data_IF_080215969486
#
_entry.id   IF_080215969486
#
_cell.length_a   1.000
_cell.length_b   1.000
_cell.length_c   1.000
_cell.angle_alpha   90.00
_cell.angle_beta   90.00
_cell.angle_gamma   90.00
#
_symmetry.space_group_name_H-M   'P 1'
#
loop_
_entity.id
_entity.type
_entity.pdbx_description
1 polymer ?
#
# COMPACT_ATOMS: atom_id res chain seq x y z
N UNK A 1 -6.41 -6.48 6.96
CA UNK A 1 -7.52 -7.93 6.57
C UNK A 1 -7.21 -8.72 7.75
N UNK A 2 -8.32 -9.81 7.30
CA UNK A 2 -8.31 -10.14 9.08
C UNK A 2 -8.10 -11.93 8.59
N UNK A 3 -7.37 -12.60 9.45
CA UNK A 3 -7.80 -14.42 9.76
C UNK A 3 -7.83 -14.66 11.32
N UNK A 4 -8.70 -15.69 11.06
CA UNK A 4 -9.20 -16.74 12.51
C UNK A 4 -8.27 -17.81 12.24
N UNK A 5 -7.94 -18.31 13.67
CA UNK A 5 -7.05 -19.48 13.94
C UNK A 5 -7.61 -20.69 14.33
N UNK A 6 -7.46 -21.63 13.73
CA UNK A 6 -8.51 -23.02 12.81
C UNK A 6 -7.61 -24.48 14.41
N UNK A 7 -7.26 -23.71 15.05
CA UNK A 7 -6.06 -24.35 15.95
C UNK A 7 -5.56 -23.80 16.75
N UNK A 8 -4.99 -23.97 17.80
CA UNK A 8 -4.05 -23.54 18.77
C UNK A 8 -2.56 -23.38 18.02
N UNK A 9 -2.13 -22.44 17.80
CA UNK A 9 -0.70 -22.44 16.99
C UNK A 9 0.23 -21.41 17.59
N UNK A 10 1.42 -21.31 17.75
CA UNK A 10 2.44 -20.53 17.65
C UNK A 10 2.92 -19.60 16.59
N UNK A 11 2.88 -18.52 16.54
CA UNK A 11 3.72 -17.41 15.65
C UNK A 11 4.57 -16.62 16.12
N UNK A 12 5.85 -16.33 15.90
CA UNK A 12 6.84 -15.62 16.49
C UNK A 12 7.25 -15.82 17.73
N UNK A 13 6.78 -16.49 18.48
CA UNK A 13 6.95 -16.83 20.23
C UNK A 13 5.35 -16.38 20.74
N UNK A 14 4.53 -15.68 19.81
CA UNK A 14 2.93 -15.66 20.44
C UNK A 14 2.02 -16.65 20.44
N UNK A 15 1.80 -17.24 21.39
CA UNK A 15 0.72 -18.22 21.42
C UNK A 15 -0.86 -17.81 21.07
N UNK A 16 -1.55 -18.44 19.63
CA UNK A 16 -2.99 -17.79 19.26
C UNK A 16 -3.40 -18.77 19.61
N UNK A 17 -4.62 -18.99 19.87
CA UNK A 17 -5.65 -19.77 20.65
C UNK A 17 -7.05 -19.84 19.19
N UNK A 18 -7.33 -21.35 19.31
CA UNK A 18 -8.56 -21.76 18.37
C UNK A 18 -9.15 -20.43 18.26
N UNK A 19 -10.43 -19.53 17.45
CA UNK A 19 -11.03 -19.12 17.20
C UNK A 19 -10.32 -17.50 17.38
N UNK A 20 -9.21 -17.36 17.86
CA UNK A 20 -8.56 -15.57 18.21
C UNK A 20 -8.36 -15.28 16.50
N UNK A 21 -8.74 -13.89 16.67
CA UNK A 21 -8.93 -12.93 15.28
C UNK A 21 -7.67 -12.06 15.15
N UNK A 22 -6.91 -12.40 13.99
CA UNK A 22 -5.76 -12.27 13.41
C UNK A 22 -5.66 -10.60 12.66
N UNK A 23 -5.32 -9.46 12.84
CA UNK A 23 -5.25 -8.51 12.22
C UNK A 23 -3.99 -8.30 11.24
N UNK A 24 -3.79 -8.38 9.84
CA UNK A 24 -2.66 -8.59 9.04
C UNK A 24 -2.26 -6.88 8.55
N UNK A 25 -1.53 -6.09 9.55
CA UNK A 25 -0.84 -4.87 8.85
C UNK A 25 0.07 -4.73 8.04
N UNK A 26 -0.22 -5.30 6.94
CA UNK A 26 0.16 -4.96 6.00
C UNK A 26 1.54 -3.41 5.48
N UNK A 27 0.88 -2.21 5.62
CA UNK A 27 1.06 -1.08 5.81
C UNK A 27 2.46 -1.07 6.73
N UNK A 28 2.71 -1.88 8.16
CA UNK A 28 3.78 -2.06 9.03
C UNK A 28 4.90 -3.30 8.46
N UNK A 29 4.40 -4.26 7.50
CA UNK A 29 5.55 -5.31 6.85
C UNK A 29 6.02 -4.80 5.87
N UNK A 30 5.38 -3.67 4.88
CA UNK A 30 6.25 -3.10 4.04
C UNK A 30 6.78 -1.59 4.72
N UNK A 31 7.11 -1.44 5.49
CA UNK A 31 7.89 -0.81 6.83
C UNK A 31 9.09 -2.00 7.14
N UNK A 32 8.90 -2.91 7.23
CA UNK A 32 9.88 -3.80 8.34
C UNK A 32 11.44 -3.21 7.35
N UNK A 33 12.28 -3.37 8.32
CA UNK A 33 13.36 -2.83 7.86
C UNK A 33 14.38 -4.14 8.20
N UNK A 34 13.99 -4.91 8.55
CA UNK A 34 14.52 -6.65 8.05
C UNK A 34 14.60 -6.84 6.30
N UNK A 35 13.19 -5.89 6.02
CA UNK A 35 13.05 -6.90 4.57
C UNK A 35 13.34 -5.35 3.85
N UNK A 36 13.37 -4.10 4.47
CA UNK A 36 13.45 -2.96 3.42
C UNK A 36 14.46 -1.81 3.87
N UNK A 37 15.67 -1.56 3.13
CA UNK A 37 16.37 -0.84 3.84
C UNK A 37 16.19 0.41 3.53
N UNK A 38 16.27 1.70 4.35
CA UNK A 38 15.28 2.92 4.94
C UNK A 38 13.85 3.00 4.06
N UNK A 39 12.98 2.10 4.56
CA UNK A 39 11.93 1.54 4.46
C UNK A 39 10.96 2.87 4.59
N UNK A 40 11.00 3.98 4.93
CA UNK A 40 10.39 5.44 5.25
C UNK A 40 10.65 6.08 3.87
N UNK A 41 11.88 5.54 3.00
CA UNK A 41 12.47 6.54 2.19
C UNK A 41 11.38 5.93 0.93
N UNK A 42 10.77 7.15 0.81
CA UNK A 42 9.86 6.97 -1.27
C UNK A 42 11.40 7.19 -2.11
N UNK A 43 11.68 5.37 -2.79
CA UNK A 43 12.38 5.21 -4.33
C UNK A 43 11.79 4.89 -5.17
N UNK A 44 11.32 5.21 -6.01
CA UNK A 44 10.93 4.30 -7.10
C UNK A 44 12.01 3.84 -7.93
N UNK A 45 13.32 3.59 -7.77
CA UNK A 45 14.59 2.73 -8.04
C UNK A 45 14.39 1.91 -6.92
N UNK A 46 13.47 1.57 -6.07
CA UNK A 46 14.04 0.61 -5.44
C UNK A 46 14.06 -0.93 -6.00
N UNK A 47 15.09 -2.30 -5.52
CA UNK A 47 14.81 -3.22 -6.44
C UNK A 47 15.61 -4.05 -5.38
N UNK A 48 15.24 -5.63 -4.89
CA UNK A 48 13.92 -5.85 -4.78
C UNK A 48 12.84 -5.50 -4.37
N UNK A 49 11.95 -5.45 -4.27
CA UNK A 49 10.55 -4.52 -3.95
C UNK A 49 9.12 -5.53 -3.27
N UNK A 50 9.54 -6.33 -2.50
CA UNK A 50 8.59 -7.31 -2.21
C UNK A 50 7.27 -7.50 -1.53
N UNK A 51 7.09 -6.12 -1.96
CA UNK A 51 5.89 -5.65 -1.18
C UNK A 51 4.70 -6.54 -0.82
N UNK A 52 3.82 -6.88 0.26
CA UNK A 52 2.86 -7.30 0.47
C UNK A 52 1.48 -6.72 0.28
N UNK A 53 1.93 -5.41 -0.38
CA UNK A 53 0.02 -4.60 -0.50
C UNK A 53 -0.62 -5.44 -1.78
N UNK A 54 -0.74 -6.12 -2.21
CA UNK A 54 -1.68 -6.91 -2.49
C UNK A 54 -2.19 -8.64 -2.41
N UNK A 55 -1.75 -8.53 -0.77
CA UNK A 55 -1.34 -9.70 0.45
C UNK A 55 0.25 -10.45 -0.20
N UNK A 56 0.25 -11.33 0.91
CA UNK A 56 1.42 -11.87 1.10
C UNK A 56 1.29 -13.05 0.55
N UNK A 57 1.13 -12.91 -1.04
CA UNK A 57 1.97 -13.78 -2.21
C UNK A 57 1.16 -15.21 -1.92
N UNK A 58 -0.12 -15.43 -1.20
CA UNK A 58 -0.87 -16.71 -0.91
C UNK A 58 -2.25 -17.08 -1.45
N UNK A 59 -2.72 -17.99 -1.01
CA UNK A 59 -4.03 -18.24 -1.56
C UNK A 59 -5.12 -16.99 -2.09
N UNK A 60 -5.09 -16.32 -1.08
CA UNK A 60 -5.94 -14.92 -1.09
C UNK A 60 -5.07 -13.63 -2.13
N UNK A 61 -3.90 -13.79 -2.78
CA UNK A 61 -3.38 -12.90 -3.53
C UNK A 61 -4.20 -11.98 -4.23
N UNK A 62 -4.23 -10.85 -4.15
CA UNK A 62 -5.23 -10.02 -4.93
C UNK A 62 -5.51 -10.33 -6.68
N UNK A 63 -6.66 -10.98 -6.81
CA UNK A 63 -6.78 -11.51 -8.51
C UNK A 63 -6.70 -10.79 -9.25
N UNK A 64 -7.14 -9.19 -9.01
CA UNK A 64 -6.99 -7.67 -9.83
C UNK A 64 -5.50 -7.58 -9.36
N UNK A 65 -4.58 -7.82 -9.30
CA UNK A 65 -2.97 -7.24 -8.44
C UNK A 65 -2.63 -6.62 -10.21
N UNK A 66 -2.91 -7.51 -11.39
CA UNK A 66 -2.31 -7.32 -12.68
C UNK A 66 -2.89 -5.75 -13.12
N UNK A 67 -4.48 -6.20 -12.54
CA UNK A 67 -5.10 -4.94 -13.95
C UNK A 67 -5.04 -3.44 -12.68
N UNK A 68 -5.22 -3.53 -11.66
CA UNK A 68 -4.41 -2.60 -10.80
C UNK A 68 -3.02 -2.24 -10.94
N UNK A 69 -2.24 -2.80 -11.48
CA UNK A 69 -0.69 -2.03 -12.42
C UNK A 69 -0.74 -1.54 -13.16
N UNK A 70 -1.98 -1.99 -14.28
CA UNK A 70 -1.84 -1.70 -15.69
C UNK A 70 -2.77 -0.20 -15.28
N UNK A 71 -3.56 -0.17 -14.90
CA UNK A 71 -4.01 1.36 -14.59
C UNK A 71 -3.33 2.08 -14.11
N UNK A 72 -2.87 2.11 -12.72
CA UNK A 72 -2.02 3.08 -12.36
C UNK A 72 -0.60 3.36 -13.33
N UNK A 73 -0.24 2.01 -14.41
CA UNK A 73 1.01 2.89 -15.05
C UNK A 73 0.14 3.53 -16.54
N UNK A 74 -1.26 3.19 -16.86
CA UNK A 74 -1.45 4.24 -17.48
C UNK A 74 -2.02 5.83 -17.39
N UNK A 75 -2.36 5.69 -15.95
CA UNK A 75 -2.40 6.89 -15.42
C UNK A 75 -1.38 8.14 -15.07
N UNK A 76 -0.59 7.37 -14.91
CA UNK A 76 1.18 8.13 -14.47
C UNK A 76 1.70 8.32 -16.06
N UNK A 77 1.78 7.59 -16.85
CA UNK A 77 1.98 7.50 -18.17
C UNK A 77 1.23 9.07 -18.75
N UNK A 78 -0.20 8.97 -18.73
CA UNK A 78 -1.03 9.93 -19.51
C UNK A 78 -1.06 11.34 -18.40
N UNK A 79 -0.97 11.27 -16.95
CA UNK A 79 -0.54 12.59 -16.63
C UNK A 79 0.82 13.24 -16.89
N UNK A 80 1.81 11.99 -16.78
CA UNK A 80 3.47 12.92 -17.53
C UNK A 80 3.28 13.33 -18.70
N UNK A 81 2.45 12.66 -19.86
CA UNK A 81 2.89 13.22 -20.96
C UNK A 81 1.53 14.65 -21.20
N UNK A 82 0.68 14.41 -20.22
CA UNK A 82 -0.49 16.21 -20.57
C UNK A 82 0.20 16.87 -19.60
N UNK A 83 0.62 16.69 -18.78
CA UNK A 83 1.01 17.36 -17.59
C UNK A 83 2.40 18.26 -16.89
N UNK A 84 2.95 18.99 -17.40
CA UNK A 84 4.74 18.78 -17.63
C UNK A 84 4.43 20.17 -16.21
N UNK A 85 3.94 20.84 -15.50
CA UNK A 85 3.64 21.73 -14.64
C UNK A 85 2.54 21.37 -13.02
N UNK A 86 2.38 20.29 -13.40
CA UNK A 86 1.48 19.43 -12.58
C UNK A 86 1.78 19.81 -10.78
N UNK A 87 1.06 20.35 -9.72
CA UNK A 87 1.92 20.80 -8.24
C UNK A 87 0.60 20.31 -7.46
N UNK A 88 1.12 20.30 -6.41
CA UNK A 88 0.05 20.03 -5.27
C UNK A 88 -0.32 21.88 -4.93
N UNK A 89 -1.16 22.04 -4.46
CA UNK A 89 -1.79 23.10 -4.49
C UNK A 89 -1.34 23.72 -3.00
N UNK A 90 -0.69 22.87 -2.09
CA UNK A 90 -0.52 23.00 -0.48
C UNK A 90 0.82 21.72 -0.13
N UNK A 91 1.60 22.51 0.57
CA UNK A 91 2.56 21.93 1.11
C UNK A 91 2.17 21.48 2.37
N UNK A 92 0.98 21.92 2.81
CA UNK A 92 0.68 21.04 4.10
C UNK A 92 0.16 19.49 4.09
N UNK A 93 -0.33 18.92 5.30
CA UNK A 93 -1.63 17.41 5.15
C UNK A 93 -2.44 17.82 4.42
N UNK A 94 -2.66 16.29 3.56
CA UNK A 94 -3.69 16.13 2.72
C UNK A 94 -4.73 15.29 3.51
N UNK A 95 -6.16 15.66 3.07
CA UNK A 95 -7.40 14.98 3.66
C UNK A 95 -7.33 13.62 3.75
N UNK A 96 -6.55 12.93 4.65
CA UNK A 96 -7.03 11.52 4.83
C UNK A 96 -8.48 10.72 4.74
N UNK A 97 -8.68 9.68 4.01
CA UNK A 97 -10.08 8.84 4.41
C UNK A 97 -9.86 8.29 5.84
N UNK A 98 -11.33 8.62 6.73
CA UNK A 98 -11.16 8.14 7.85
C UNK A 98 -11.81 6.76 7.58
N UNK A 99 -11.04 5.56 7.98
CA UNK A 99 -11.20 4.28 7.95
C UNK A 99 -10.27 3.43 8.60
N UNK A 100 -10.66 2.40 8.91
CA UNK A 100 -9.65 1.02 9.54
C UNK A 100 -9.60 -0.11 8.73
N UNK A 101 -9.79 -0.14 7.54
CA UNK A 101 -9.62 -1.17 6.51
C UNK A 101 -9.27 -0.50 5.09
N UNK A 102 -9.17 0.26 4.23
CA UNK A 102 -8.76 0.91 3.07
C UNK A 102 -8.11 1.95 3.41
N UNK A 103 -7.12 2.50 3.17
CA UNK A 103 -6.16 4.08 3.49
C UNK A 103 -6.45 4.45 2.26
N UNK A 104 -6.43 5.65 2.37
CA UNK A 104 -6.15 6.83 1.04
C UNK A 104 -6.45 8.09 1.39
N UNK A 105 -6.18 9.31 0.23
CA UNK A 105 -6.73 10.56 0.49
C UNK A 105 -8.19 10.78 -0.19
N UNK A 106 -8.80 11.42 0.62
CA UNK A 106 -10.43 12.28 0.40
C UNK A 106 -9.86 12.65 -1.10
N UNK A 107 -8.66 13.64 -1.34
CA UNK A 107 -8.50 14.59 -1.61
C UNK A 107 -7.07 15.24 -2.35
N UNK A 108 -6.82 14.77 -3.25
CA UNK A 108 -5.43 15.42 -3.85
C UNK A 108 -5.15 16.77 -4.86
N UNK A 109 -5.74 17.65 -4.31
CA UNK A 109 -5.80 19.33 -5.09
C UNK A 109 -4.84 19.69 -5.96
N UNK A 110 -4.66 19.76 -6.89
CA UNK A 110 -2.99 19.98 -7.93
C UNK A 110 -3.61 21.04 -8.76
N UNK A 111 -2.62 21.97 -9.41
CA UNK A 111 -2.76 23.08 -10.21
C UNK A 111 -1.61 22.80 -11.71
N UNK A 112 -2.37 23.11 -12.68
CA UNK A 112 -1.22 22.72 -13.77
C UNK A 112 -1.27 24.04 -14.79
N UNK A 113 -0.69 24.47 -16.04
CA UNK A 113 -0.76 25.15 -16.62
C UNK A 113 -1.76 24.61 -17.94
N UNK A 114 -2.84 25.35 -18.73
CA UNK A 114 -3.15 24.33 -19.66
C UNK A 114 -2.17 24.69 -21.21
N UNK A 115 -1.56 23.17 -21.66
CA UNK A 115 -1.06 23.56 -23.03
C UNK A 115 -1.67 24.20 -24.12
#
# INVERSE_FOLDING_TARGET
>A
MNRTATQDVEVNGFNIRKGDRILLLYPSANRDEKVFANPFTFDITRTPNDHVAFGAYGRHHCLGAPLARLELRVLFEEILRRFDTMQLVTDGPLPWRRGNFVLGLNEVPVTFTAK
#
